data_IF_896504343040
#
_entry.id   IF_896504343040
#
_cell.length_a   1.000
_cell.length_b   1.000
_cell.length_c   1.000
_cell.angle_alpha   90.00
_cell.angle_beta   90.00
_cell.angle_gamma   90.00
#
_symmetry.space_group_name_H-M   'P 1'
#
loop_
_entity.id
_entity.type
_entity.pdbx_description
1 polymer ?
#
# COMPACT_ATOMS: atom_id res chain seq x y z
N UNK A 1 -6.90 13.10 -6.04
CA UNK A 1 -7.61 12.27 -6.85
C UNK A 1 -8.48 11.65 -5.11
N UNK A 2 -9.52 11.41 -5.70
CA UNK A 2 -10.02 10.69 -4.29
C UNK A 2 -10.30 9.79 -4.81
N UNK A 3 -9.96 8.95 -3.72
CA UNK A 3 -9.76 7.19 -3.56
C UNK A 3 -10.59 6.90 -2.23
N UNK A 4 -11.69 5.89 -2.47
CA UNK A 4 -12.66 5.14 -1.55
C UNK A 4 -12.51 3.19 -1.32
N UNK A 5 -12.69 3.32 -0.60
CA UNK A 5 -13.01 1.62 -0.97
C UNK A 5 -14.42 1.55 -0.42
N UNK A 6 -15.20 2.36 -0.48
CA UNK A 6 -16.99 2.26 -0.55
C UNK A 6 -17.28 2.63 -1.99
N UNK A 7 -18.71 1.81 -2.48
CA UNK A 7 -19.18 1.84 -3.41
C UNK A 7 -19.87 3.42 -3.83
N UNK A 8 -20.07 4.17 -3.76
CA UNK A 8 -20.26 5.56 -3.25
C UNK A 8 -19.55 6.49 -2.50
N UNK A 9 -19.52 7.62 -2.82
CA UNK A 9 -19.20 9.35 -2.51
C UNK A 9 -20.67 9.80 -2.03
N UNK A 10 -20.15 10.41 -0.84
CA UNK A 10 -21.51 11.03 -0.41
C UNK A 10 -21.20 12.44 -0.33
N UNK A 11 -22.27 13.26 -1.19
CA UNK A 11 -22.39 14.39 -1.66
C UNK A 11 -22.29 14.54 -3.50
N UNK A 12 -21.72 13.55 -3.68
CA UNK A 12 -21.30 13.64 -4.91
C UNK A 12 -22.12 12.47 -5.83
N UNK A 13 -22.39 12.68 -7.25
CA UNK A 13 -23.33 11.68 -7.96
C UNK A 13 -22.53 11.18 -8.94
N UNK A 14 -22.05 10.21 -9.05
CA UNK A 14 -21.42 9.23 -10.32
C UNK A 14 -22.39 9.46 -11.70
N UNK A 15 -21.60 10.36 -12.36
CA UNK A 15 -22.38 10.83 -13.86
C UNK A 15 -21.88 9.68 -14.59
N UNK A 16 -20.65 8.81 -14.56
CA UNK A 16 -20.34 7.85 -15.23
C UNK A 16 -19.43 6.68 -14.83
N UNK A 17 -19.37 5.39 -15.32
CA UNK A 17 -18.54 4.45 -15.21
C UNK A 17 -17.89 3.91 -15.93
N UNK A 18 -16.56 4.02 -15.66
CA UNK A 18 -15.63 4.02 -16.42
C UNK A 18 -14.92 2.36 -16.90
N UNK A 19 -15.31 1.71 -16.01
CA UNK A 19 -15.03 0.37 -15.94
C UNK A 19 -14.69 -0.03 -14.64
N UNK A 20 -13.85 -1.40 -14.38
CA UNK A 20 -12.98 -1.71 -13.25
C UNK A 20 -10.92 -1.23 -13.60
N UNK A 21 -10.49 -0.61 -12.68
CA UNK A 21 -8.94 -0.61 -12.58
C UNK A 21 -8.59 -1.70 -11.55
N UNK A 22 -6.65 -1.94 -12.27
CA UNK A 22 -6.06 -2.67 -11.15
C UNK A 22 -4.78 -2.02 -11.09
N UNK A 23 -4.27 -2.01 -10.42
CA UNK A 23 -2.87 -1.63 -9.86
C UNK A 23 -2.16 -2.88 -9.15
N UNK A 24 -1.04 -3.49 -9.62
CA UNK A 24 0.06 -4.19 -9.15
C UNK A 24 1.13 -3.35 -9.07
N UNK A 25 2.38 -4.09 -7.37
CA UNK A 25 3.37 -3.21 -7.18
C UNK A 25 3.94 -5.01 -7.11
N UNK A 26 5.16 -4.57 -7.54
CA UNK A 26 6.08 -5.72 -7.16
C UNK A 26 7.46 -5.31 -6.59
N UNK A 27 7.78 -5.99 -5.48
CA UNK A 27 8.74 -5.43 -4.23
C UNK A 27 10.08 -6.32 -4.82
N UNK A 28 10.67 -5.93 -5.06
CA UNK A 28 12.53 -6.36 -5.40
C UNK A 28 13.17 -7.07 -4.30
N UNK A 29 14.03 -8.26 -4.51
CA UNK A 29 14.74 -9.08 -3.23
C UNK A 29 15.71 -8.17 -2.62
N UNK A 30 15.99 -6.85 -3.24
CA UNK A 30 17.44 -6.15 -2.15
C UNK A 30 16.59 -5.26 -1.31
N UNK A 31 15.16 -4.70 -1.09
CA UNK A 31 14.03 -4.36 -0.15
C UNK A 31 13.65 -5.64 0.56
N UNK A 32 13.76 -6.58 -0.12
CA UNK A 32 13.50 -7.87 1.14
C UNK A 32 14.87 -8.33 1.83
N UNK A 33 15.37 -8.66 1.26
CA UNK A 33 16.95 -8.69 1.69
C UNK A 33 17.45 -7.36 3.00
N UNK A 34 16.91 -5.82 3.05
CA UNK A 34 17.52 -5.03 3.89
C UNK A 34 16.80 -5.12 5.45
N UNK A 35 15.08 -5.58 4.78
CA UNK A 35 14.06 -5.84 5.74
C UNK A 35 14.05 -6.85 6.88
N UNK A 36 14.75 -7.86 6.11
CA UNK A 36 15.04 -9.35 7.03
C UNK A 36 16.12 -8.69 7.73
N UNK A 37 17.45 -7.87 7.40
CA UNK A 37 18.21 -7.98 8.17
C UNK A 37 18.35 -6.27 9.46
N UNK A 38 16.89 -5.85 8.91
CA UNK A 38 16.42 -4.76 10.01
C UNK A 38 15.29 -5.26 10.96
N UNK A 39 14.79 -6.28 10.88
CA UNK A 39 14.15 -6.85 11.40
C UNK A 39 14.65 -7.54 12.75
N UNK A 40 16.06 -8.28 12.89
CA UNK A 40 16.79 -9.16 13.39
C UNK A 40 17.18 -8.03 14.73
N UNK A 41 16.73 -6.80 15.08
CA UNK A 41 16.79 -5.75 15.91
C UNK A 41 15.74 -5.62 16.20
N UNK A 42 14.52 -5.14 15.79
CA UNK A 42 13.03 -4.58 15.99
C UNK A 42 12.60 -5.95 16.88
N UNK A 43 12.48 -6.88 17.64
CA UNK A 43 10.98 -7.84 18.17
C UNK A 43 10.59 -6.90 19.39
N UNK A 44 9.76 -5.93 19.40
CA UNK A 44 9.16 -4.78 20.16
C UNK A 44 8.52 -3.96 19.47
N UNK A 45 7.15 -3.79 19.12
CA UNK A 45 6.48 -2.78 19.06
C UNK A 45 6.46 -1.89 17.69
N UNK A 46 5.30 -2.54 17.00
CA UNK A 46 5.57 -2.25 15.12
C UNK A 46 7.10 -1.72 14.71
N UNK A 47 7.23 -2.80 13.81
CA UNK A 47 8.03 -3.56 12.58
C UNK A 47 8.22 -2.05 11.54
N UNK A 48 9.09 -1.49 12.46
CA UNK A 48 8.63 -0.03 11.15
C UNK A 48 9.38 -0.47 9.74
N UNK A 49 10.52 -1.06 9.49
CA UNK A 49 10.95 -1.27 8.01
C UNK A 49 9.77 -2.19 7.31
N UNK A 50 9.35 -3.41 7.60
CA UNK A 50 7.92 -3.73 7.17
C UNK A 50 7.59 -2.95 6.99
N UNK A 51 6.56 -1.89 7.61
CA UNK A 51 5.56 -1.11 7.20
C UNK A 51 5.57 -0.07 6.44
N UNK A 52 6.56 0.24 6.42
CA UNK A 52 7.32 1.50 5.21
C UNK A 52 7.70 0.95 4.08
N UNK A 53 8.28 -0.19 3.72
CA UNK A 53 7.95 -0.68 2.05
C UNK A 53 6.24 -1.35 1.85
N UNK A 54 5.94 -1.81 2.85
CA UNK A 54 4.54 -1.93 2.57
C UNK A 54 3.41 -0.45 1.97
N UNK A 55 3.89 0.40 2.65
CA UNK A 55 3.37 1.47 2.50
C UNK A 55 4.17 2.22 1.14
N UNK A 56 5.23 2.11 1.39
CA UNK A 56 5.26 2.59 -0.70
C UNK A 56 5.01 1.66 -1.20
N UNK A 57 4.81 0.14 -1.10
CA UNK A 57 4.36 -0.36 -1.84
C UNK A 57 2.97 0.09 -2.91
N UNK A 58 2.34 0.51 -1.61
CA UNK A 58 0.98 0.77 -1.53
C UNK A 58 0.96 2.38 -1.77
N UNK A 59 1.75 3.42 -2.22
CA UNK A 59 1.49 4.64 -2.56
C UNK A 59 2.18 4.82 -3.95
N UNK A 60 2.95 4.03 -4.55
CA UNK A 60 2.89 3.65 -6.35
C UNK A 60 1.55 3.25 -7.26
#
# INVERSE_FOLDING_TARGET
>A
MQLSTTPTLEGHTIQRYLGVVAGEAIIGANIFKDLFASIRNIVGGRAGAYERSLADAREM
#
